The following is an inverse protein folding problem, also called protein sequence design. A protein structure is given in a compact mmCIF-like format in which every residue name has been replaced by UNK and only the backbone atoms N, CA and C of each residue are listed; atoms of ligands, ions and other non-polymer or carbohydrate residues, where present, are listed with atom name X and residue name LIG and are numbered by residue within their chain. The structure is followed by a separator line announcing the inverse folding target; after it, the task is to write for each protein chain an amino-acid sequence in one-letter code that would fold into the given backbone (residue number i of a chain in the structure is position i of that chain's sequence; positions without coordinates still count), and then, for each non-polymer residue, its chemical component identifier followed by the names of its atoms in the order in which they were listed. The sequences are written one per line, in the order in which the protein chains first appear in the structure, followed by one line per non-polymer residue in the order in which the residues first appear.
data_IF_853579888235
#
_entry.id   IF_853579888235
#
_cell.length_a   1.000
_cell.length_b   1.000
_cell.length_c   1.000
_cell.angle_alpha   90.00
_cell.angle_beta   90.00
_cell.angle_gamma   90.00
#
_symmetry.space_group_name_H-M   'P 1'
#
loop_
_entity.id
_entity.type
_entity.pdbx_description
1 polymer ?
#
# COMPACT_ATOMS: atom_id res chain seq x y z
N UNK A 1 14.23 1.25 -5.90
CA UNK A 1 13.72 0.55 -5.14
C UNK A 1 12.37 0.47 -5.37
N UNK A 2 11.79 -0.43 -4.73
CA UNK A 2 9.92 -0.67 -5.02
C UNK A 2 9.58 -1.10 -3.70
N UNK A 3 8.57 -0.98 -3.08
CA UNK A 3 7.28 -1.43 -2.07
C UNK A 3 6.24 -1.47 -3.17
N UNK A 4 5.44 -3.07 -2.55
CA UNK A 4 4.38 -3.33 -3.77
C UNK A 4 3.68 -4.29 -2.98
N UNK A 5 1.96 -4.38 -3.38
CA UNK A 5 1.42 -4.50 -2.60
C UNK A 5 0.37 -5.90 -3.81
N UNK A 6 -0.08 -6.99 -3.62
CA UNK A 6 -0.42 -7.97 -5.00
C UNK A 6 -1.95 -7.04 -5.31
N UNK A 7 -2.38 -7.33 -6.63
CA UNK A 7 -3.46 -6.44 -7.21
C UNK A 7 -4.35 -7.76 -7.49
N UNK A 8 -5.42 -7.72 -6.71
CA UNK A 8 -6.07 -9.13 -7.45
C UNK A 8 -7.19 -8.83 -8.18
N UNK A 9 -7.95 -9.66 -9.21
CA UNK A 9 -9.14 -9.93 -9.79
C UNK A 9 -10.73 -9.48 -8.92
N UNK A 10 -10.26 -9.72 -7.84
CA UNK A 10 -11.97 -9.51 -7.24
C UNK A 10 -11.86 -8.25 -7.00
N UNK A 11 -11.37 -7.50 -6.73
CA UNK A 11 -11.37 -5.75 -6.61
C UNK A 11 -10.15 -4.72 -7.84
N UNK A 12 -10.33 -5.00 -8.72
CA UNK A 12 -9.20 -4.19 -10.02
C UNK A 12 -8.58 -2.74 -9.53
N UNK A 13 -9.79 -2.10 -9.25
CA UNK A 13 -9.90 -0.38 -9.41
C UNK A 13 -9.66 -0.31 -7.85
N UNK A 14 -9.70 -1.19 -6.64
CA UNK A 14 -9.77 -1.32 -5.38
C UNK A 14 -8.04 -0.84 -4.99
N UNK A 15 -7.66 0.19 -5.30
CA UNK A 15 -6.37 0.94 -4.98
C UNK A 15 -6.30 2.02 -4.92
N UNK A 16 -5.44 2.76 -4.16
CA UNK A 16 -5.09 4.44 -4.12
C UNK A 16 -3.43 4.47 -3.74
N UNK A 17 -2.87 5.62 -4.44
CA UNK A 17 -1.76 5.73 -4.54
C UNK A 17 -1.15 7.63 -4.50
N UNK A 18 -0.23 7.39 -4.07
CA UNK A 18 0.37 9.08 -3.91
C UNK A 18 1.21 8.89 -3.46
N UNK A 19 2.32 9.51 -4.64
CA UNK A 19 3.99 9.59 -4.50
C UNK A 19 4.37 10.78 -3.66
N UNK A 20 3.66 11.52 -4.01
CA UNK A 20 3.78 12.87 -3.01
C UNK A 20 4.06 12.83 -1.49
N UNK A 21 2.70 12.37 -0.93
CA UNK A 21 1.97 11.84 0.61
C UNK A 21 3.19 10.86 0.87
N UNK A 22 3.86 9.90 -0.32
CA UNK A 22 4.22 9.03 -0.12
C UNK A 22 3.75 7.39 0.19
N UNK A 23 2.61 6.99 -0.29
CA UNK A 23 1.99 5.83 -0.11
C UNK A 23 1.44 4.93 -0.92
N UNK A 24 1.12 3.83 -1.01
CA UNK A 24 0.04 2.79 -1.75
C UNK A 24 -1.01 2.04 -0.98
N UNK A 25 -1.88 1.96 -1.29
CA UNK A 25 -2.60 0.88 -0.49
C UNK A 25 -3.86 0.28 -1.41
N UNK A 26 -4.49 -0.63 -0.97
CA UNK A 26 -5.47 -1.89 -1.75
C UNK A 26 -6.33 -2.28 -1.08
N UNK A 27 -7.07 -1.83 -1.16
CA UNK A 27 -8.63 -2.81 -0.69
C UNK A 27 -9.03 -3.93 -1.28
N UNK A 28 -8.05 -4.81 -0.64
CA UNK A 28 -8.81 -6.64 -0.75
C UNK A 28 -9.85 -7.30 -0.44
N UNK A 29 -10.13 -7.94 -1.44
CA UNK A 29 -11.79 -8.28 -0.77
C UNK A 29 -11.06 -10.48 -0.59
N UNK A 30 -10.01 -10.43 -0.48
CA UNK A 30 -9.19 -11.58 -0.43
C UNK A 30 -9.54 -12.54 -1.57
N UNK A 31 -9.28 -13.44 -1.41
CA UNK A 31 -9.84 -14.96 -2.42
C UNK A 31 -11.35 -14.89 -2.88
N UNK A 32 -12.16 -15.00 -1.64
CA UNK A 32 -13.45 -15.07 -1.84
C UNK A 32 -14.50 -13.76 -1.70
N UNK A 33 -14.44 -12.66 -2.28
CA UNK A 33 -15.43 -11.74 -2.27
C UNK A 33 -16.78 -12.02 -1.97
N UNK A 34 -17.39 -12.98 -2.75
CA UNK A 34 -18.51 -13.87 -1.87
C UNK A 34 -19.23 -13.82 -0.66
N UNK A 35 -17.96 -14.13 0.19
CA UNK A 35 -18.10 -15.48 1.42
C UNK A 35 -18.42 -13.93 2.24
N UNK A 36 -18.14 -12.99 2.18
CA UNK A 36 -18.75 -11.56 3.42
C UNK A 36 -17.27 -12.11 4.22
N UNK A 37 -16.16 -12.00 3.85
CA UNK A 37 -15.17 -12.31 4.72
C UNK A 37 -14.78 -10.70 5.30
N UNK A 38 -15.28 -9.52 5.23
CA UNK A 38 -14.84 -7.60 5.20
C UNK A 38 -13.56 -8.06 3.78
N UNK A 39 -13.40 -6.61 4.12
CA UNK A 39 -12.66 -6.05 3.14
C UNK A 39 -10.88 -6.04 3.96
N UNK A 40 -10.05 -6.24 3.84
CA UNK A 40 -8.32 -6.27 4.24
C UNK A 40 -7.82 -4.93 3.60
N UNK A 41 -7.83 -3.99 3.78
CA UNK A 41 -7.22 -2.25 3.81
C UNK A 41 -5.97 -2.58 3.86
N UNK A 42 -4.84 -3.09 2.92
CA UNK A 42 -3.45 -3.10 3.15
C UNK A 42 -2.90 -1.82 2.42
N UNK A 43 -1.72 -1.30 3.29
CA UNK A 43 -0.91 0.39 2.81
C UNK A 43 0.47 -0.22 3.02
N UNK A 44 1.31 0.54 2.50
CA UNK A 44 2.43 0.79 2.53
C UNK A 44 2.93 2.37 2.10
N UNK A 45 3.74 2.79 3.24
CA UNK A 45 4.09 4.18 3.35
C UNK A 45 5.59 4.64 3.26
N UNK A 46 6.14 5.04 2.69
CA UNK A 46 7.54 5.88 2.72
C UNK A 46 7.89 7.16 3.58
N UNK A 47 9.27 7.14 4.35
CA UNK A 47 8.94 8.56 5.07
C UNK A 47 9.43 9.67 4.18
N UNK A 48 9.54 8.96 3.05
CA UNK A 48 10.20 10.48 1.99
C UNK A 48 8.64 10.30 1.02
N UNK A 49 8.77 11.26 0.30
CA UNK A 49 7.92 10.75 -1.55
C UNK A 49 8.63 9.97 -2.37
N UNK A 50 8.06 9.22 -3.34
CA UNK A 50 7.96 8.46 -3.75
C UNK A 50 9.18 8.76 -5.22
N UNK A 51 8.88 8.63 -6.37
CA UNK A 51 9.25 9.12 -7.66
C UNK A 51 8.59 9.09 -8.37
N UNK A 52 7.46 7.23 -8.23
CA UNK A 52 6.15 6.89 -8.81
C UNK A 52 5.64 6.59 -8.41
N UNK A 53 4.20 6.06 -7.66
CA UNK A 53 3.10 5.68 -7.45
C UNK A 53 2.18 5.12 -8.26
N UNK A 54 1.77 3.52 -8.37
CA UNK A 54 0.96 3.34 -9.24
C UNK A 54 0.38 1.74 -9.60
N UNK A 55 -0.58 1.42 -10.85
CA UNK A 55 -0.54 -0.04 -11.06
C UNK A 55 0.51 -0.22 -12.11
N UNK A 56 0.95 -1.86 -11.62
CA UNK A 56 1.31 -2.24 -13.10
C UNK A 56 1.43 -3.62 -12.69
N UNK A 57 0.28 -3.78 -14.14
CA UNK A 57 -0.27 -5.00 -14.78
C UNK A 57 0.78 -6.06 -15.52
N UNK A 58 0.81 -7.00 -14.46
CA UNK A 58 1.38 -8.48 -15.46
C UNK A 58 0.73 -8.58 -17.23
N UNK A 59 1.64 -8.79 -17.94
CA UNK A 59 1.40 -9.50 -19.01
C UNK A 59 0.84 -10.76 -18.93
N UNK A 60 -0.04 -10.96 -20.75
CA UNK A 60 -1.04 -12.47 -20.90
C UNK A 60 0.00 -13.55 -19.86
N UNK A 61 1.79 -13.59 -20.52
CA UNK A 61 2.05 -14.66 -19.80
C UNK A 61 2.70 -15.01 -18.33
N UNK A 62 2.23 -13.65 -17.56
CA UNK A 62 3.15 -13.34 -16.48
C UNK A 62 1.54 -13.86 -15.61
N UNK A 63 0.38 -13.24 -15.83
CA UNK A 63 -0.26 -13.88 -15.43
C UNK A 63 -1.28 -15.18 -15.00
N UNK A 64 -0.25 -15.96 -16.15
CA UNK A 64 -0.55 -17.56 -16.10
C UNK A 64 0.32 -17.96 -15.12
N UNK A 65 1.48 -17.52 -14.37
CA UNK A 65 2.61 -18.15 -13.85
C UNK A 65 1.65 -17.38 -12.05
N UNK A 66 0.96 -16.18 -12.15
CA UNK A 66 0.84 -15.88 -10.72
C UNK A 66 -0.64 -16.35 -9.99
N UNK A 67 -0.93 -17.30 -10.51
CA UNK A 67 -2.31 -17.49 -9.49
C UNK A 67 -3.45 -16.73 -9.55
N UNK A 68 -3.95 -15.84 -10.77
CA UNK A 68 -5.00 -14.71 -10.45
C UNK A 68 -4.33 -13.49 -10.37
N UNK A 69 -3.16 -12.97 -10.18
CA UNK A 69 -2.64 -11.58 -9.43
C UNK A 69 -2.76 -10.97 -10.61
N UNK A 70 -3.34 -9.89 -10.83
CA UNK A 70 -3.32 -8.75 -12.09
C UNK A 70 -1.99 -8.19 -12.41
N UNK A 71 -1.51 -7.91 -11.02
CA UNK A 71 -0.39 -7.43 -10.77
C UNK A 71 0.21 -6.63 -9.45
N UNK A 72 0.47 -5.54 -9.65
CA UNK A 72 0.88 -5.16 -8.43
C UNK A 72 0.63 -3.78 -8.05
N UNK A 73 0.04 -3.27 -7.10
CA UNK A 73 0.44 -1.28 -6.87
C UNK A 73 1.81 -1.51 -6.35
N UNK A 74 2.41 -0.38 -7.11
CA UNK A 74 3.99 0.04 -6.55
C UNK A 74 4.31 1.48 -6.59
N UNK A 75 4.55 1.43 -5.67
CA UNK A 75 5.81 2.32 -4.99
C UNK A 75 6.73 2.22 -5.18
N UNK A 76 7.76 3.29 -6.38
CA UNK A 76 8.81 3.31 -6.68
C UNK A 76 9.52 4.27 -6.16
N UNK A 77 11.31 4.29 -6.28
CA UNK A 77 12.03 5.24 -5.21
C UNK A 77 13.30 4.92 -5.50
N UNK A 78 13.77 5.60 -6.00
CA UNK A 78 15.13 6.23 -6.55
C UNK A 78 16.26 5.06 -5.54
N UNK A 79 17.04 4.62 -6.32
CA UNK A 79 18.26 3.90 -5.50
C UNK A 79 19.26 4.27 -5.10
N UNK A 80 19.54 4.71 -4.11
CA UNK A 80 20.95 5.29 -3.06
C UNK A 80 21.67 4.17 -2.72
N UNK A 81 23.29 3.97 -3.40
CA UNK A 81 24.28 2.88 -2.81
C UNK A 81 24.28 3.32 -1.01
N UNK A 82 24.48 2.55 -0.91
CA UNK A 82 24.58 2.48 0.72
C UNK A 82 23.95 3.05 1.80
N UNK A 83 22.63 3.14 1.40
CA UNK A 83 21.52 3.63 2.25
C UNK A 83 20.43 2.78 1.96
N UNK A 84 19.87 2.63 3.07
CA UNK A 84 18.53 0.99 3.06
C UNK A 84 17.51 1.93 2.80
N UNK A 85 16.54 0.97 2.20
CA UNK A 85 15.16 1.33 1.90
C UNK A 85 14.63 1.29 2.53
N UNK A 86 13.51 2.15 3.52
CA UNK A 86 13.12 1.84 4.85
C UNK A 86 11.36 2.41 3.74
N UNK A 87 10.75 1.29 4.36
CA UNK A 87 8.88 1.43 4.01
C UNK A 87 8.60 0.43 5.34
N UNK A 88 7.34 1.15 5.69
CA UNK A 88 6.32 0.58 6.31
C UNK A 88 4.99 0.08 5.89
N UNK A 89 4.84 -1.31 6.41
CA UNK A 89 3.73 -1.87 6.09
C UNK A 89 2.47 -2.28 6.68
N UNK A 90 1.38 -2.55 6.51
CA UNK A 90 0.25 -2.82 7.66
C UNK A 90 -0.93 -2.99 7.32
N UNK A 91 -2.02 -3.08 7.52
CA UNK A 91 -3.16 -3.69 7.75
C UNK A 91 -4.56 -3.29 8.20
N UNK A 92 -5.59 -2.91 7.73
CA UNK A 92 -6.71 -2.86 8.83
C UNK A 92 -8.20 -3.58 8.12
N UNK A 93 -9.24 -4.15 9.12
CA UNK A 93 -10.11 -4.87 8.49
C UNK A 93 -11.36 -4.34 8.38
N UNK A 94 -12.26 -4.37 7.47
CA UNK A 94 -13.33 -3.52 7.72
C UNK A 94 -14.96 -3.88 8.94
N UNK A 95 -14.26 -5.61 9.14
CA UNK A 95 -15.26 -5.96 10.25
C UNK A 95 -14.25 -5.40 11.59
N UNK A 96 -13.51 -4.89 12.05
CA UNK A 96 -13.14 -4.63 13.04
C UNK A 96 -13.18 -2.90 12.89
N UNK A 97 -11.64 -2.04 13.06
CA UNK A 97 -11.29 -0.83 12.81
C UNK A 97 -10.78 0.18 11.84
N UNK A 98 -11.70 -0.37 10.81
CA UNK A 98 -10.88 0.02 9.57
C UNK A 98 -12.25 0.76 8.72
N UNK A 99 -13.20 0.93 8.70
CA UNK A 99 -14.80 0.96 8.08
C UNK A 99 -14.37 0.83 6.58
N UNK A 100 -13.51 1.91 5.64
CA UNK A 100 -13.45 2.22 4.31
C UNK A 100 -12.52 2.13 3.74
N UNK A 101 -11.84 2.54 2.66
CA UNK A 101 -10.65 2.55 1.90
C UNK A 101 -10.30 4.55 2.15
N UNK A 102 -11.33 5.90 2.31
CA UNK A 102 -10.90 7.13 2.67
C UNK A 102 -10.22 7.34 4.10
N UNK A 103 -11.04 6.10 4.68
CA UNK A 103 -10.60 6.34 6.46
C UNK A 103 -8.99 5.95 6.64
N UNK A 104 -9.01 4.82 5.52
CA UNK A 104 -7.59 3.82 5.67
C UNK A 104 -6.73 4.97 4.94
N UNK A 105 -6.57 5.28 3.73
CA UNK A 105 -6.11 6.72 3.42
C UNK A 105 -5.63 8.07 4.08
N UNK A 106 -6.31 7.90 5.10
CA UNK A 106 -6.59 9.43 5.66
C UNK A 106 -5.66 8.63 6.75
N UNK A 107 -5.32 7.81 7.38
CA UNK A 107 -4.77 7.23 8.24
C UNK A 107 -3.25 6.80 8.05
N UNK A 108 -3.04 6.46 6.27
CA UNK A 108 -1.91 6.29 5.54
C UNK A 108 -1.18 7.50 5.81
N UNK A 109 -1.52 8.95 5.00
CA UNK A 109 -1.55 9.89 4.98
C UNK A 109 -0.82 10.81 6.45
N UNK A 110 -1.72 10.63 7.57
CA UNK A 110 -1.16 10.78 8.80
C UNK A 110 -0.42 10.42 9.29
N UNK A 111 0.00 9.15 9.17
CA UNK A 111 1.41 8.42 9.47
C UNK A 111 2.49 8.43 8.86
N UNK A 112 2.25 8.67 7.47
CA UNK A 112 3.57 9.12 6.48
C UNK A 112 4.26 10.64 7.00
N UNK A 113 3.15 11.97 7.43
CA UNK A 113 3.17 12.76 8.17
C UNK A 113 3.84 12.89 9.31
N UNK A 114 3.50 12.05 10.50
CA UNK A 114 3.86 12.03 11.76
C UNK A 114 5.59 11.16 11.85
N UNK A 115 5.63 10.16 10.53
CA UNK A 115 7.17 9.98 10.03
C UNK A 115 8.31 10.99 9.78
N UNK A 116 7.66 12.13 9.25
CA UNK A 116 8.24 12.98 8.23
C UNK A 116 8.71 13.84 9.45
N UNK A 117 7.91 13.86 10.92
CA UNK A 117 7.66 15.46 11.89
C UNK A 117 7.43 14.32 12.91
N UNK A 118 8.30 13.56 13.64
CA UNK A 118 8.52 12.75 14.68
C UNK A 118 8.16 13.98 15.81
N UNK A 119 7.48 14.03 17.42
CA UNK A 119 8.09 14.30 18.40
C UNK A 119 9.43 13.72 19.44
N UNK A 120 10.05 14.86 19.78
CA UNK A 120 11.03 14.46 20.23
C UNK A 120 11.14 14.75 21.68
N UNK A 121 11.10 13.92 22.24
CA UNK A 121 10.85 14.33 24.05
C UNK A 121 12.13 13.80 24.48
N UNK A 122 12.79 15.23 25.13
CA UNK A 122 14.08 15.02 26.39
C UNK A 122 13.55 14.91 27.62
N UNK A 123 14.05 13.38 28.26
CA UNK A 123 14.17 13.99 29.85
C UNK A 123 15.20 14.56 30.17
N UNK A 124 15.29 15.84 31.51
CA UNK A 124 16.75 16.05 31.80
C UNK A 124 16.74 15.56 33.18
#
# INVERSE_FOLDING_TARGET
MAAGIVLHAENPEGYSADAEQGYIAYADFTDNAAGDNGILFIGAVTPQPMNDADVRLFNADERQEHSGALGHVLGISTYHPGTPYLYYWGSGWSKADMPDMPTWEAYLKSFAQRLRSPLIVKVN
#
